data_IF_343199582673
#
_entry.id   IF_343199582673
#
_cell.length_a   1.000
_cell.length_b   1.000
_cell.length_c   1.000
_cell.angle_alpha   90.00
_cell.angle_beta   90.00
_cell.angle_gamma   90.00
#
_symmetry.space_group_name_H-M   'P 1'
#
loop_
_entity.id
_entity.type
_entity.pdbx_description
1 polymer ?
#
# COMPACT_ATOMS: atom_id res chain seq x y z
N UNK A 1 -18.89 -1.02 9.97
CA UNK A 1 -19.29 -0.34 8.49
C UNK A 1 -18.03 -0.28 7.70
N UNK A 2 -18.18 0.52 6.29
CA UNK A 2 -17.16 0.13 5.57
C UNK A 2 -15.68 0.70 5.99
N UNK A 3 -14.45 0.00 5.98
CA UNK A 3 -13.34 0.84 6.37
C UNK A 3 -12.86 0.94 5.27
N UNK A 4 -12.13 2.16 4.66
CA UNK A 4 -11.83 2.94 3.68
C UNK A 4 -10.06 2.70 3.94
N UNK A 5 -9.46 2.19 3.58
CA UNK A 5 -8.10 1.90 3.44
C UNK A 5 -7.48 2.87 2.63
N UNK A 6 -6.17 3.56 2.70
CA UNK A 6 -5.42 4.33 1.65
C UNK A 6 -4.16 4.13 1.96
N UNK A 7 -3.49 4.06 0.97
CA UNK A 7 -1.71 4.22 0.80
C UNK A 7 -1.21 5.54 0.23
N UNK A 8 -0.35 6.37 0.33
CA UNK A 8 0.54 7.13 0.31
C UNK A 8 1.58 6.45 -1.09
N UNK A 9 1.04 6.11 -2.32
CA UNK A 9 2.09 5.78 -3.27
C UNK A 9 2.41 6.75 -4.66
N UNK A 10 2.06 8.22 -3.53
CA UNK A 10 3.18 9.61 -4.50
C UNK A 10 4.11 9.86 -4.50
N UNK A 11 4.51 11.04 -5.24
CA UNK A 11 5.98 11.58 -4.68
C UNK A 11 7.27 10.42 -5.86
N UNK A 12 8.50 10.89 -5.48
CA UNK A 12 10.09 10.75 -6.35
C UNK A 12 9.77 9.62 -5.97
N UNK A 13 10.92 8.54 -7.30
CA UNK A 13 10.92 7.23 -6.92
C UNK A 13 11.48 6.62 -5.89
N UNK A 14 12.70 7.57 -5.30
CA UNK A 14 13.13 7.13 -4.02
C UNK A 14 12.04 7.13 -2.65
N UNK A 15 11.08 8.02 -2.84
CA UNK A 15 9.99 7.76 -1.79
C UNK A 15 8.54 6.95 -2.03
N UNK A 16 8.86 6.45 -3.04
CA UNK A 16 7.29 5.39 -3.93
C UNK A 16 8.21 4.06 -3.36
N UNK A 17 9.62 3.87 -3.33
CA UNK A 17 10.25 2.49 -3.23
C UNK A 17 9.88 2.40 -1.35
N UNK A 18 10.73 3.23 -0.54
CA UNK A 18 10.10 3.33 0.60
C UNK A 18 9.25 2.80 0.97
N UNK A 19 8.15 3.93 0.40
CA UNK A 19 6.79 3.47 0.92
C UNK A 19 6.74 2.22 0.35
N UNK A 20 7.08 1.61 -0.38
CA UNK A 20 6.30 0.41 -1.02
C UNK A 20 7.03 -0.82 0.14
N UNK A 21 7.89 -0.89 0.48
CA UNK A 21 8.72 -1.51 1.26
C UNK A 21 8.15 -1.29 2.65
N UNK A 22 7.95 -0.34 3.12
CA UNK A 22 6.70 0.19 4.63
C UNK A 22 5.56 -0.98 4.46
N UNK A 23 5.06 -0.44 3.43
CA UNK A 23 3.55 -1.08 2.96
C UNK A 23 3.48 -2.91 2.85
N UNK A 24 5.14 -3.65 2.31
CA UNK A 24 5.21 -4.94 2.01
C UNK A 24 5.52 -5.33 3.09
N UNK A 25 6.49 -4.65 4.33
CA UNK A 25 6.87 -5.23 6.18
C UNK A 25 5.10 -4.98 6.62
N UNK A 26 4.34 -4.32 6.83
CA UNK A 26 2.95 -4.22 7.02
C UNK A 26 2.08 -5.21 6.75
N UNK A 27 2.40 -5.64 5.61
CA UNK A 27 1.40 -6.81 4.92
C UNK A 27 1.81 -8.14 5.73
N UNK A 28 3.33 -8.22 5.74
CA UNK A 28 3.72 -9.39 5.87
C UNK A 28 3.64 -9.79 7.43
N UNK A 29 2.79 -8.60 7.98
CA UNK A 29 2.39 -8.80 9.26
C UNK A 29 1.24 -9.22 9.64
N UNK A 30 0.06 -8.67 8.72
CA UNK A 30 -1.04 -8.66 8.98
C UNK A 30 -0.94 -10.33 8.86
N UNK A 31 -2.31 -11.12 10.12
CA UNK A 31 -2.81 -11.85 9.58
C UNK A 31 -3.99 -12.82 8.58
N UNK A 32 -4.80 -11.35 8.47
CA UNK A 32 -5.76 -11.26 7.66
C UNK A 32 -5.55 -11.36 5.91
N UNK A 33 -3.87 -11.61 5.62
CA UNK A 33 -3.16 -11.09 4.86
C UNK A 33 -2.72 -12.46 4.61
N UNK A 34 -2.62 -13.79 5.58
CA UNK A 34 -1.61 -14.92 4.89
C UNK A 34 -2.75 -15.66 4.94
N UNK A 35 -4.15 -15.36 4.28
CA UNK A 35 -4.50 -16.48 3.79
C UNK A 35 -5.11 -15.26 2.37
N UNK A 36 -4.66 -14.47 1.85
CA UNK A 36 -4.78 -13.89 0.56
C UNK A 36 -4.00 -15.28 -0.81
N UNK A 37 -5.08 -14.80 -2.16
CA UNK A 37 -4.81 -15.58 -3.06
C UNK A 37 -3.25 -15.67 -3.04
N UNK A 38 -2.64 -16.40 -3.74
CA UNK A 38 -1.17 -16.32 -4.49
C UNK A 38 -0.60 -15.51 -5.26
N UNK A 39 -1.83 -14.77 -5.79
CA UNK A 39 -1.33 -13.77 -7.22
C UNK A 39 -1.29 -12.79 -6.16
N UNK A 40 -2.22 -12.67 -4.95
CA UNK A 40 -1.98 -11.20 -4.39
C UNK A 40 -0.68 -11.21 -2.96
N UNK A 41 -0.07 -12.67 -2.66
CA UNK A 41 1.18 -13.03 -2.18
C UNK A 41 1.77 -11.53 -2.23
N UNK A 42 2.38 -11.76 -0.61
CA UNK A 42 3.79 -10.52 -0.18
C UNK A 42 4.53 -11.24 -1.12
N UNK A 43 4.94 -12.48 -1.65
CA UNK A 43 6.20 -12.69 -2.11
C UNK A 43 6.12 -12.12 -4.08
N UNK A 44 5.21 -12.32 -4.54
CA UNK A 44 5.06 -11.50 -6.11
C UNK A 44 4.95 -10.11 -6.07
N UNK A 45 4.99 -9.34 -5.01
CA UNK A 45 4.91 -8.14 -4.69
C UNK A 45 6.13 -7.43 -4.06
N UNK A 46 7.20 -8.34 -3.82
CA UNK A 46 8.57 -8.14 -3.40
C UNK A 46 9.34 -8.45 -4.41
N UNK A 47 8.68 -8.97 -5.48
CA UNK A 47 9.81 -9.46 -6.62
C UNK A 47 9.70 -8.09 -7.89
N UNK A 48 8.39 -7.52 -7.11
CA UNK A 48 8.36 -6.31 -7.95
C UNK A 48 8.71 -5.49 -7.53
N UNK A 49 8.89 -5.23 -5.99
CA UNK A 49 9.27 -3.77 -5.57
C UNK A 49 11.24 -3.74 -5.61
N UNK A 50 11.78 -5.25 -5.33
CA UNK A 50 13.41 -5.36 -5.72
C UNK A 50 13.55 -4.67 -7.82
N UNK A 51 12.54 -5.35 -8.21
CA UNK A 51 13.07 -5.27 -9.46
C UNK A 51 12.87 -3.77 -9.94
N UNK A 52 12.16 -3.17 -9.41
CA UNK A 52 12.10 -1.69 -8.92
C UNK A 52 13.19 -0.67 -8.54
N UNK A 53 13.78 -1.05 -7.62
CA UNK A 53 14.44 -0.86 -7.25
C UNK A 53 15.91 -0.81 -7.80
N UNK A 54 16.25 -2.09 -8.67
CA UNK A 54 17.29 -2.15 -9.66
C UNK A 54 17.29 -1.77 -10.53
N UNK A 55 15.87 -0.95 -11.37
CA UNK A 55 15.67 -0.39 -12.41
C UNK A 55 15.69 1.21 -12.24
N UNK A 56 15.73 1.36 -10.46
CA UNK A 56 15.83 3.01 -9.99
C UNK A 56 17.32 3.71 -9.98
N UNK A 57 18.62 2.16 -9.62
CA UNK A 57 20.14 2.33 -9.24
C UNK A 57 20.28 2.40 -10.71
N UNK A 58 19.97 1.72 -11.43
CA UNK A 58 20.42 1.16 -13.14
C UNK A 58 20.11 2.77 -13.93
N UNK A 59 19.05 3.40 -13.65
CA UNK A 59 18.73 4.57 -14.48
C UNK A 59 19.35 5.65 -14.20
N UNK A 60 20.03 5.88 -12.85
CA UNK A 60 21.07 6.90 -12.24
C UNK A 60 22.18 6.84 -13.20
N UNK A 61 22.59 6.23 -13.42
CA UNK A 61 23.53 5.38 -15.34
C UNK A 61 23.32 5.61 -15.84
N UNK A 62 22.38 6.80 -16.25
CA UNK A 62 21.54 7.05 -17.48
C UNK A 62 21.26 6.20 -18.63
N UNK A 63 21.14 5.11 -18.26
CA UNK A 63 20.76 3.81 -19.43
C UNK A 63 19.30 4.51 -19.56
N UNK A 64 19.07 4.70 -20.82
CA UNK A 64 17.60 5.15 -20.58
C UNK A 64 16.44 3.54 -20.86
N UNK A 65 16.99 2.30 -21.00
CA UNK A 65 16.33 1.07 -21.32
C UNK A 65 15.75 1.00 -19.60
N UNK A 66 16.81 1.46 -18.61
CA UNK A 66 16.68 1.04 -17.39
C UNK A 66 15.32 2.26 -16.95
N UNK A 67 15.55 3.02 -17.28
CA UNK A 67 14.69 4.52 -16.89
C UNK A 67 12.87 4.14 -17.47
N UNK A 68 12.89 3.80 -18.87
CA UNK A 68 11.51 3.03 -19.12
C UNK A 68 11.10 1.97 -18.44
N UNK A 69 11.79 1.06 -18.06
CA UNK A 69 11.92 -0.28 -17.30
C UNK A 69 11.20 0.32 -16.05
N UNK A 70 11.96 0.98 -15.59
CA UNK A 70 11.25 1.75 -13.40
C UNK A 70 10.52 2.37 -14.01
N UNK A 71 9.68 2.90 -14.83
CA UNK A 71 8.11 3.57 -15.39
C UNK A 71 7.17 2.35 -15.21
N UNK A 72 7.44 1.06 -16.03
CA UNK A 72 6.36 0.12 -16.26
C UNK A 72 6.59 -0.32 -14.91
N UNK A 73 7.28 -0.96 -14.33
CA UNK A 73 7.51 -1.66 -12.81
C UNK A 73 6.84 -0.62 -11.91
N UNK A 74 7.09 0.67 -11.64
CA UNK A 74 6.34 1.52 -10.52
C UNK A 74 4.60 1.51 -11.74
N UNK A 75 4.06 1.55 -12.40
CA UNK A 75 2.64 0.87 -12.92
C UNK A 75 2.53 -0.54 -12.07
N UNK A 76 3.09 -1.42 -12.31
CA UNK A 76 2.74 -2.50 -11.91
C UNK A 76 3.08 -2.84 -10.37
N UNK A 77 3.49 -2.18 -9.95
CA UNK A 77 3.98 -2.19 -8.07
C UNK A 77 2.08 -1.55 -7.93
N UNK A 78 2.09 -0.32 -8.38
CA UNK A 78 0.64 0.26 -8.10
C UNK A 78 -0.46 -0.08 -8.05
N UNK A 79 -0.54 -1.01 -9.88
CA UNK A 79 -1.56 -1.88 -9.83
C UNK A 79 -1.91 -3.16 -8.85
N UNK A 80 -0.30 -3.69 -8.76
CA UNK A 80 -0.62 -4.52 -7.04
C UNK A 80 -1.33 -3.97 -5.71
N UNK A 81 -0.65 -2.82 -5.39
CA UNK A 81 -0.86 -2.20 -4.37
C UNK A 81 -2.51 -1.56 -4.46
N UNK A 82 -3.48 -1.37 -5.49
CA UNK A 82 -4.79 -1.51 -5.30
C UNK A 82 -5.56 -2.59 -5.33
N UNK A 83 -5.04 -3.99 -5.97
CA UNK A 83 -5.87 -4.76 -6.06
C UNK A 83 -5.49 -5.30 -4.68
N UNK A 84 -4.22 -5.29 -4.02
CA UNK A 84 -4.10 -5.32 -2.03
C UNK A 84 -5.02 -4.51 -1.73
N UNK A 85 -5.07 -3.25 -1.68
CA UNK A 85 -6.23 -2.59 -0.93
C UNK A 85 -7.70 -3.14 -0.65
N UNK A 86 -7.90 -3.13 -2.38
CA UNK A 86 -9.50 -3.77 -2.42
C UNK A 86 -9.80 -5.42 -1.53
N UNK A 87 -8.20 -6.12 -1.39
CA UNK A 87 -8.84 -7.13 -0.90
C UNK A 87 -8.92 -6.86 0.22
N UNK A 88 -8.26 -5.72 0.70
CA UNK A 88 -8.18 -5.46 2.55
C UNK A 88 -9.64 -4.85 2.65
N UNK A 89 -9.98 -4.02 1.90
CA UNK A 89 -11.23 -3.56 1.91
C UNK A 89 -12.31 -4.47 1.80
N UNK A 90 -12.68 -5.34 1.21
CA UNK A 90 -13.11 -6.64 1.29
C UNK A 90 -13.22 -7.64 2.56
N UNK A 91 -12.26 -7.73 3.14
CA UNK A 91 -11.42 -8.56 4.16
C UNK A 91 -11.96 -8.08 5.55
N UNK A 92 -11.22 -7.01 5.56
CA UNK A 92 -10.89 -6.65 6.88
C UNK A 92 -12.09 -5.64 7.88
N UNK A 93 -12.03 -6.35 8.86
CA UNK A 93 -13.48 -6.36 10.17
C UNK A 93 -12.65 -4.79 10.90
N UNK A 94 -13.46 -4.12 11.45
CA UNK A 94 -13.04 -3.33 12.52
C UNK A 94 -12.14 -3.30 13.38
N UNK A 95 -11.77 -5.11 13.94
CA UNK A 95 -10.98 -5.33 15.20
C UNK A 95 -9.93 -5.39 14.18
N UNK A 96 -9.52 -5.42 12.65
CA UNK A 96 -8.14 -5.07 12.04
C UNK A 96 -7.87 -4.33 12.08
N UNK A 97 -8.62 -2.78 12.31
CA UNK A 97 -8.01 -1.53 12.16
C UNK A 97 -6.86 -1.17 13.19
N UNK A 98 -6.48 -1.77 13.90
CA UNK A 98 -5.40 -1.44 14.73
C UNK A 98 -4.31 -1.60 14.30
N UNK A 99 -4.09 -3.04 13.70
CA UNK A 99 -3.65 -3.59 12.89
C UNK A 99 -2.67 -3.48 12.12
N UNK A 100 -3.67 -2.85 10.86
CA UNK A 100 -4.15 -2.05 9.41
C UNK A 100 -2.80 -0.60 9.38
N UNK A 101 -3.72 0.32 10.93
CA UNK A 101 -2.55 1.41 10.91
C UNK A 101 -1.02 1.04 11.68
N UNK A 102 -1.01 -0.08 12.51
CA UNK A 102 0.25 -0.10 13.00
C UNK A 102 1.01 -0.50 11.80
N UNK A 103 0.47 -1.61 9.99
CA UNK A 103 0.84 -1.55 9.05
C UNK A 103 1.14 -0.68 8.26
N UNK A 104 0.75 0.46 8.58
CA UNK A 104 1.40 1.80 8.02
C UNK A 104 0.48 2.20 7.24
N UNK A 105 -0.78 1.67 7.08
CA UNK A 105 -2.04 1.72 6.24
C UNK A 105 -3.09 3.29 6.87
N UNK A 106 -3.48 3.95 6.04
CA UNK A 106 -4.31 4.74 6.28
C UNK A 106 -5.75 4.32 6.46
N UNK A 107 -6.23 4.20 7.44
CA UNK A 107 -7.61 4.08 7.71
C UNK A 107 -8.58 5.27 8.01
N UNK A 108 -9.94 5.67 7.10
CA UNK A 108 -10.79 6.38 7.30
C UNK A 108 -11.67 5.59 7.74
N UNK A 109 -12.62 5.94 8.34
CA UNK A 109 -13.53 5.21 9.86
C UNK A 109 -14.77 6.46 9.03
N UNK A 110 -15.69 5.82 8.26
CA UNK A 110 -16.26 6.75 8.03
C UNK A 110 -17.57 6.90 9.52
N UNK A 111 -16.49 7.52 10.66
CA UNK A 111 -17.81 7.90 12.07
C UNK A 111 -18.85 9.12 11.15
N UNK A 112 -19.78 8.66 11.56
CA UNK A 112 -21.39 9.81 11.75
C UNK A 112 -19.98 10.73 12.18
N UNK A 113 -20.02 12.24 11.76
CA UNK A 113 -19.57 13.43 12.81
C UNK A 113 -20.55 13.44 13.45
N UNK A 114 -20.27 13.11 15.37
CA UNK A 114 -21.47 13.53 15.74
C UNK A 114 -21.03 15.08 16.09
N UNK A 115 -22.20 15.66 15.33
CA UNK A 115 -22.66 17.15 14.99
C UNK A 115 -22.30 16.90 17.22
N UNK A 116 -21.99 17.79 17.48
CA UNK A 116 -21.79 18.23 18.88
C UNK A 116 -22.60 19.43 19.03
N UNK A 117 -23.39 19.31 18.83
CA UNK A 117 -24.98 20.33 19.79
C UNK A 117 -24.19 21.07 21.09
N UNK A 118 -23.50 22.63 20.55
CA UNK A 118 -23.81 23.21 21.61
C UNK A 118 -24.62 23.00 22.74
N UNK A 119 -24.68 22.99 23.55
CA UNK A 119 -26.11 23.02 24.56
C UNK A 119 -26.17 24.46 24.88
N UNK A 120 -27.66 25.28 24.49
CA UNK A 120 -27.52 26.70 25.05
C UNK A 120 -27.75 26.83 26.46
N UNK A 121 -26.74 28.10 26.52
CA UNK A 121 -26.51 28.34 27.82
C UNK A 121 -27.75 29.27 29.19
#
# INVERSE_FOLDING_TARGET
MPVYLTLDLTGKDAVFISNSYRYHSGLSTLAIYHDAPAELGTGPLKVAIDGLQLAFEGGKTGNHAQIRLRKTLRKQVTEMFKKILHYLQCVATEDDIPALIQAGFGVRQFGHRKKVVPAPA
#
